data_IF_085892407657
#
_entry.id   IF_085892407657
#
_cell.length_a   1.000
_cell.length_b   1.000
_cell.length_c   1.000
_cell.angle_alpha   90.00
_cell.angle_beta   90.00
_cell.angle_gamma   90.00
#
_symmetry.space_group_name_H-M   'P 1'
#
loop_
_entity.id
_entity.type
_entity.pdbx_description
1 polymer ?
#
# COMPACT_ATOMS: atom_id res chain seq x y z
N UNK A 1 29.00 7.47 6.77
CA UNK A 1 28.32 6.74 7.42
C UNK A 1 27.80 6.54 5.74
N UNK A 2 27.20 5.14 5.73
CA UNK A 2 26.93 4.60 4.63
C UNK A 2 25.49 4.95 4.49
N UNK A 3 24.46 4.62 3.34
CA UNK A 3 23.78 5.44 2.91
C UNK A 3 22.67 4.67 2.84
N UNK A 4 21.56 4.74 2.47
CA UNK A 4 20.31 3.40 2.27
C UNK A 4 19.02 3.79 1.13
N UNK A 5 19.63 3.35 0.14
CA UNK A 5 18.46 3.41 -1.08
C UNK A 5 17.69 2.24 -1.10
N UNK A 6 16.36 2.10 -0.99
CA UNK A 6 15.04 1.34 -0.50
C UNK A 6 14.82 1.58 -1.97
N UNK A 7 14.69 0.56 -2.55
CA UNK A 7 13.50 0.58 -4.17
C UNK A 7 12.44 -0.50 -4.09
N UNK A 8 11.19 0.19 -3.53
CA UNK A 8 9.78 -0.32 -3.05
C UNK A 8 9.37 -0.56 -4.46
N UNK A 9 9.20 -2.18 -4.94
CA UNK A 9 7.79 -2.26 -6.08
C UNK A 9 6.83 -2.83 -5.78
N UNK A 10 5.69 -2.53 -6.00
CA UNK A 10 4.20 -2.48 -4.61
C UNK A 10 3.59 -4.00 -6.07
N UNK A 11 3.29 -4.85 -5.12
CA UNK A 11 3.04 -5.82 -4.95
C UNK A 11 3.95 -7.17 -5.34
N UNK A 12 5.37 -7.33 -5.24
CA UNK A 12 6.58 -7.69 -6.20
C UNK A 12 6.78 -8.88 -4.77
N UNK A 13 6.38 -9.53 -5.38
CA UNK A 13 6.08 -11.22 -4.22
C UNK A 13 7.15 -12.44 -4.31
N UNK A 14 7.62 -13.03 -3.10
CA UNK A 14 8.12 -14.15 -3.75
C UNK A 14 8.34 -15.05 -4.83
N UNK A 15 7.38 -15.26 -5.59
CA UNK A 15 7.37 -16.19 -6.82
C UNK A 15 8.14 -15.32 -8.26
N UNK A 16 8.20 -14.21 -7.60
CA UNK A 16 8.74 -13.10 -9.14
C UNK A 16 10.38 -13.27 -8.57
N UNK A 17 11.10 -13.77 -7.48
CA UNK A 17 12.69 -13.87 -7.29
C UNK A 17 12.84 -14.42 -8.48
N UNK A 18 12.39 -15.77 -8.90
CA UNK A 18 12.81 -16.92 -9.67
C UNK A 18 12.83 -15.67 -11.57
N UNK A 19 11.89 -14.82 -11.84
CA UNK A 19 12.15 -14.16 -12.90
C UNK A 19 13.03 -13.30 -12.90
N UNK A 20 12.78 -12.39 -11.42
CA UNK A 20 14.66 -11.47 -11.50
C UNK A 20 16.27 -12.03 -11.06
N UNK A 21 15.98 -13.55 -10.69
CA UNK A 21 17.16 -13.86 -11.18
C UNK A 21 18.04 -13.81 -12.69
N UNK A 22 16.81 -13.82 -13.77
CA UNK A 22 17.02 -13.68 -15.03
C UNK A 22 17.42 -12.72 -15.76
N UNK A 23 17.06 -11.31 -14.50
CA UNK A 23 17.17 -10.22 -15.15
C UNK A 23 18.91 -9.36 -14.68
N UNK A 24 19.24 -8.55 -15.74
CA UNK A 24 20.41 -8.56 -15.40
C UNK A 24 21.25 -7.46 -14.44
N UNK A 25 20.07 -6.60 -13.68
CA UNK A 25 20.02 -5.70 -12.92
C UNK A 25 19.75 -6.41 -11.38
N UNK A 26 18.83 -7.03 -11.22
CA UNK A 26 18.54 -7.83 -10.05
C UNK A 26 18.92 -8.76 -9.89
N UNK A 27 19.54 -9.59 -10.50
CA UNK A 27 20.43 -10.82 -10.69
C UNK A 27 22.07 -10.24 -10.40
N UNK A 28 22.61 -8.84 -10.60
CA UNK A 28 23.27 -8.56 -10.03
C UNK A 28 23.65 -8.28 -8.25
N UNK A 29 21.91 -7.67 -7.78
CA UNK A 29 22.56 -7.51 -6.66
C UNK A 29 22.25 -8.81 -5.83
N UNK A 30 21.27 -9.76 -6.29
CA UNK A 30 20.79 -11.12 -5.87
C UNK A 30 22.34 -11.72 -5.41
N UNK A 31 23.35 -11.86 -6.74
CA UNK A 31 24.97 -12.63 -6.25
C UNK A 31 25.44 -11.98 -5.59
N UNK A 32 25.31 -10.19 -5.11
CA UNK A 32 26.37 -9.70 -4.13
C UNK A 32 25.63 -9.19 -3.22
N UNK A 33 24.54 -9.41 -2.70
CA UNK A 33 23.27 -9.59 -1.87
C UNK A 33 23.17 -10.31 -0.90
N UNK A 34 22.22 -10.37 0.30
CA UNK A 34 21.36 -11.31 0.96
C UNK A 34 20.15 -11.37 0.22
N UNK A 35 19.43 -12.64 0.55
CA UNK A 35 18.36 -12.69 -0.14
C UNK A 35 16.81 -13.30 0.70
N UNK A 36 16.16 -12.43 1.25
CA UNK A 36 14.66 -13.02 2.06
C UNK A 36 14.23 -13.52 1.04
N UNK A 37 13.89 -14.70 0.88
CA UNK A 37 12.81 -15.35 -0.11
C UNK A 37 11.32 -15.30 0.67
N UNK A 38 11.21 -15.39 1.50
CA UNK A 38 9.54 -15.04 1.53
C UNK A 38 9.49 -14.16 3.02
N UNK A 39 8.79 -13.36 2.98
CA UNK A 39 7.87 -12.00 4.17
C UNK A 39 7.04 -12.23 4.12
N UNK A 40 5.98 -12.52 4.91
CA UNK A 40 4.48 -12.29 4.99
C UNK A 40 4.23 -10.91 5.70
N UNK A 41 3.59 -10.37 4.79
CA UNK A 41 2.91 -8.96 5.12
C UNK A 41 2.16 -8.85 6.66
N UNK A 42 2.04 -7.52 6.84
CA UNK A 42 1.15 -7.45 7.74
C UNK A 42 -0.13 -7.35 7.28
N UNK A 43 -1.45 -7.78 8.29
CA UNK A 43 -2.69 -7.81 7.93
C UNK A 43 -3.58 -6.23 8.54
N UNK A 44 -4.42 -5.73 7.30
CA UNK A 44 -4.63 -6.43 6.36
C UNK A 44 -3.67 -5.90 5.37
N UNK A 45 -3.43 -6.80 4.26
CA UNK A 45 -2.19 -6.79 3.27
C UNK A 45 -2.77 -6.01 2.23
N UNK A 46 -2.52 -4.40 2.54
CA UNK A 46 -2.82 -3.55 1.92
C UNK A 46 -1.66 -2.53 1.90
N UNK A 47 -1.43 -1.91 0.55
CA UNK A 47 -0.99 -0.96 -0.11
C UNK A 47 -0.11 0.29 1.29
N UNK A 48 -1.08 1.00 1.57
CA UNK A 48 -1.04 1.92 3.00
C UNK A 48 -0.61 1.41 4.28
N UNK A 49 -1.32 0.25 4.40
CA UNK A 49 -0.93 -0.73 5.69
C UNK A 49 0.52 -0.74 5.75
N UNK A 50 0.56 -1.82 5.09
CA UNK A 50 2.17 -2.53 4.78
C UNK A 50 3.50 -1.09 4.20
N UNK A 51 2.85 0.01 3.79
CA UNK A 51 3.94 1.20 3.60
C UNK A 51 4.48 1.49 5.11
N UNK A 52 3.12 1.94 5.52
CA UNK A 52 3.19 2.48 6.75
C UNK A 52 3.89 1.22 8.11
N UNK A 53 3.54 0.44 8.34
CA UNK A 53 4.32 -0.92 9.20
C UNK A 53 6.15 -0.87 8.39
N UNK A 54 6.74 -0.52 7.11
CA UNK A 54 7.66 -0.51 6.97
C UNK A 54 8.37 0.57 7.61
N UNK A 55 7.71 2.00 7.46
CA UNK A 55 9.04 2.95 7.70
C UNK A 55 8.26 3.69 9.30
N UNK A 56 7.25 2.27 10.17
CA UNK A 56 7.70 2.49 11.52
C UNK A 56 7.75 1.59 12.49
N UNK A 57 8.23 0.55 11.86
CA UNK A 57 8.47 -0.72 12.69
C UNK A 57 6.98 -1.76 13.40
N UNK A 58 6.39 -0.81 13.33
CA UNK A 58 4.79 -1.08 14.19
C UNK A 58 3.56 -2.14 12.95
N UNK A 59 2.95 -2.43 14.20
CA UNK A 59 1.76 -3.16 13.22
C UNK A 59 0.43 -1.82 13.21
N UNK A 60 -0.41 -2.59 12.36
CA UNK A 60 -1.19 -1.45 12.06
C UNK A 60 -2.40 -0.56 13.22
N UNK A 61 -2.76 -1.93 14.47
CA UNK A 61 -3.18 -1.52 15.62
C UNK A 61 -2.47 0.03 16.63
N UNK A 62 -1.18 0.07 15.97
CA UNK A 62 -0.15 1.19 16.70
C UNK A 62 -0.26 2.40 15.39
N UNK A 63 0.32 2.11 14.71
CA UNK A 63 0.29 3.64 13.51
C UNK A 63 -0.61 3.99 13.23
N UNK A 64 -2.16 3.50 13.40
CA UNK A 64 -3.31 3.50 12.79
C UNK A 64 -4.10 3.35 11.17
N UNK A 65 -2.81 2.91 10.56
CA UNK A 65 -3.33 3.13 9.31
C UNK A 65 -3.99 1.89 9.17
N UNK A 66 -5.06 1.22 9.01
CA UNK A 66 -5.55 -0.07 8.59
C UNK A 66 -6.28 -0.17 7.49
N UNK A 67 -6.25 0.61 6.94
CA UNK A 67 -7.01 0.66 5.59
C UNK A 67 -6.47 1.38 4.61
N UNK A 68 -6.73 1.12 3.26
CA UNK A 68 -5.92 2.48 2.09
C UNK A 68 -7.12 3.53 2.54
N UNK A 69 -8.05 3.48 2.36
CA UNK A 69 -9.30 4.84 2.96
C UNK A 69 -9.47 4.77 4.56
N UNK A 70 -9.63 5.93 4.74
CA UNK A 70 -10.02 6.14 5.86
C UNK A 70 -11.40 5.69 6.80
N UNK A 71 -11.05 4.95 7.60
CA UNK A 71 -11.94 3.78 8.25
C UNK A 71 -12.33 5.33 9.53
N UNK A 72 -13.66 5.26 10.06
CA UNK A 72 -13.86 5.43 10.91
C UNK A 72 -15.00 4.98 11.07
N UNK A 73 -15.85 4.30 12.53
CA UNK A 73 -17.18 3.67 12.67
C UNK A 73 -18.33 5.05 12.36
N UNK A 74 -19.21 4.30 11.71
CA UNK A 74 -20.41 4.87 11.24
C UNK A 74 -19.92 5.28 9.72
N UNK A 75 -18.89 5.30 9.07
CA UNK A 75 -18.37 6.07 8.19
C UNK A 75 -18.93 5.36 6.60
N UNK A 76 -18.75 6.03 5.70
CA UNK A 76 -18.79 5.76 4.49
C UNK A 76 -17.88 4.83 3.89
N UNK A 77 -18.20 3.99 3.26
CA UNK A 77 -17.32 3.09 2.73
C UNK A 77 -16.28 3.63 1.26
N UNK A 78 -16.71 4.96 0.39
CA UNK A 78 -15.92 5.87 -0.04
C UNK A 78 -15.48 6.64 0.65
N UNK A 79 -14.84 6.66 1.74
CA UNK A 79 -13.94 7.89 2.24
C UNK A 79 -12.28 7.38 1.65
N UNK A 80 -12.35 9.22 1.95
CA UNK A 80 -10.96 9.68 0.86
C UNK A 80 -9.51 8.87 1.62
N UNK A 81 -8.52 8.82 0.94
CA UNK A 81 -7.07 7.78 0.93
C UNK A 81 -6.44 8.51 2.54
N UNK A 82 -6.24 7.20 3.24
CA UNK A 82 -4.72 8.11 3.76
C UNK A 82 -3.71 8.67 3.18
N UNK A 83 -3.57 9.86 2.30
CA UNK A 83 -2.40 10.48 2.14
C UNK A 83 -1.63 10.94 3.11
N UNK A 84 -2.23 11.44 3.82
CA UNK A 84 -0.95 12.67 5.10
C UNK A 84 -0.57 11.91 5.80
N UNK A 85 0.65 12.44 6.30
CA UNK A 85 1.93 12.24 7.38
C UNK A 85 0.76 12.19 8.88
N UNK A 86 0.17 12.92 9.14
CA UNK A 86 -0.32 13.39 10.35
C UNK A 86 -1.32 12.10 10.38
N UNK A 87 -1.89 11.35 9.89
CA UNK A 87 -2.67 10.48 9.86
C UNK A 87 -2.36 9.30 10.13
N UNK A 88 -0.63 9.27 10.18
CA UNK A 88 0.21 8.45 10.70
C UNK A 88 0.15 8.38 12.39
N UNK A 89 0.26 7.42 13.51
CA UNK A 89 0.51 7.33 15.39
C UNK A 89 2.08 7.44 15.07
N UNK A 90 2.69 8.00 15.92
CA UNK A 90 3.80 7.92 16.52
C UNK A 90 5.14 8.02 15.10
N UNK A 91 6.27 7.86 14.99
CA UNK A 91 7.24 8.29 14.51
C UNK A 91 7.72 6.99 13.15
N UNK A 92 8.41 7.59 12.22
CA UNK A 92 8.41 6.97 11.09
C UNK A 92 9.91 6.86 11.52
N UNK A 93 11.09 6.06 10.59
CA UNK A 93 12.09 5.69 10.28
C UNK A 93 12.88 7.56 9.80
N UNK A 94 12.48 7.74 8.91
CA UNK A 94 12.62 9.16 8.08
C UNK A 94 12.89 9.85 9.14
N UNK A 95 11.76 10.45 10.50
CA UNK A 95 11.51 11.32 10.80
C UNK A 95 12.74 11.07 12.14
N UNK A 96 12.63 10.17 12.35
CA UNK A 96 13.97 9.69 13.67
C UNK A 96 15.45 9.89 12.74
N UNK A 97 15.57 9.43 11.32
CA UNK A 97 16.89 9.91 10.95
C UNK A 97 17.14 11.45 10.27
N UNK A 98 15.96 12.38 10.59
CA UNK A 98 16.01 14.02 10.62
C UNK A 98 16.20 14.35 11.97
N UNK A 99 15.87 13.83 12.78
CA UNK A 99 15.98 13.98 14.50
C UNK A 99 17.38 13.77 14.86
N UNK A 100 18.43 13.03 14.79
CA UNK A 100 19.77 12.83 13.90
C UNK A 100 20.56 13.07 12.91
N UNK A 101 20.11 14.26 12.13
CA UNK A 101 20.90 15.14 11.42
C UNK A 101 21.09 14.65 10.12
N UNK A 102 20.44 13.38 9.85
CA UNK A 102 20.42 12.90 8.44
C UNK A 102 20.00 13.29 7.23
N UNK A 103 20.03 13.31 6.14
CA UNK A 103 19.24 13.97 5.05
C UNK A 103 18.47 12.85 4.20
N UNK A 104 17.00 12.97 4.19
CA UNK A 104 16.14 12.54 4.12
C UNK A 104 15.20 12.43 2.81
N UNK A 105 14.95 11.29 1.67
CA UNK A 105 14.35 11.46 0.58
C UNK A 105 13.23 10.71 0.65
N UNK A 106 11.94 11.14 0.16
CA UNK A 106 10.81 10.06 -0.05
C UNK A 106 10.48 10.51 -1.01
N UNK A 107 10.03 9.34 -2.27
CA UNK A 107 9.88 9.56 -3.58
C UNK A 107 8.48 8.52 -4.13
N UNK A 108 7.20 9.05 -4.07
CA UNK A 108 5.73 8.48 -4.40
C UNK A 108 5.36 7.25 -2.51
N UNK A 109 5.78 7.87 -2.01
CA UNK A 109 5.45 6.92 -0.68
C UNK A 109 4.08 7.04 -0.35
N UNK A 110 3.41 6.33 0.08
CA UNK A 110 2.17 6.51 0.71
C UNK A 110 2.17 7.34 2.21
N UNK A 111 1.42 7.45 2.47
CA UNK A 111 1.16 8.31 3.51
C UNK A 111 2.18 9.32 4.46
N UNK A 112 2.91 9.98 3.42
CA UNK A 112 3.99 10.91 3.93
C UNK A 112 3.69 12.30 3.36
N UNK A 113 2.49 12.55 2.74
CA UNK A 113 1.81 14.15 2.20
C UNK A 113 1.88 15.03 3.33
N UNK A 114 2.97 16.08 3.59
CA UNK A 114 2.73 17.33 4.30
C UNK A 114 4.00 16.67 5.48
N UNK A 115 4.80 15.58 4.82
CA UNK A 115 5.61 15.32 6.09
C UNK A 115 7.10 16.27 5.91
N UNK A 116 7.61 16.67 7.38
CA UNK A 116 8.67 17.20 7.01
C UNK A 116 9.92 16.46 6.64
N UNK A 117 10.03 16.21 5.61
CA UNK A 117 11.70 15.53 4.68
C UNK A 117 12.15 16.29 4.40
N UNK A 118 13.69 15.63 4.66
CA UNK A 118 14.70 17.04 3.40
C UNK A 118 14.50 17.35 1.89
N UNK A 119 13.25 15.96 1.55
CA UNK A 119 12.89 15.76 0.46
C UNK A 119 11.47 14.96 0.38
N UNK A 120 10.40 15.74 -0.05
CA UNK A 120 9.30 14.87 -0.39
C UNK A 120 8.51 15.14 -0.68
N UNK A 121 8.01 14.19 -2.16
CA UNK A 121 7.45 14.12 -3.40
C UNK A 121 6.64 12.84 -2.78
N UNK A 122 4.89 12.86 -2.76
CA UNK A 122 4.18 11.95 -1.74
C UNK A 122 3.36 11.18 -2.66
N UNK A 123 3.02 10.04 -2.78
CA UNK A 123 1.92 9.35 -3.48
C UNK A 123 0.47 10.13 -3.05
N UNK A 124 -0.17 10.84 -3.94
CA UNK A 124 -1.37 11.50 -3.33
C UNK A 124 -2.66 10.84 -4.46
N UNK A 125 -3.34 9.83 -3.90
CA UNK A 125 -4.70 9.34 -4.24
C UNK A 125 -5.87 10.59 -4.52
N UNK A 126 -6.09 11.07 -5.18
CA UNK A 126 -7.40 12.15 -5.37
C UNK A 126 -8.75 11.34 -4.95
N UNK A 127 -10.09 11.87 -4.19
CA UNK A 127 -11.24 10.97 -3.91
C UNK A 127 -12.11 10.83 -5.52
N UNK A 128 -11.54 12.19 -6.41
CA UNK A 128 -11.93 11.92 -7.92
C UNK A 128 -10.54 12.19 -8.71
N UNK A 129 -11.04 11.09 -9.77
CA UNK A 129 -9.75 12.07 -10.71
C UNK A 129 -10.47 12.90 -11.62
N UNK A 130 -11.55 12.94 -11.60
CA UNK A 130 -12.54 14.06 -12.63
C UNK A 130 -11.95 15.56 -12.26
N UNK A 131 -10.98 16.37 -12.77
CA UNK A 131 -11.00 17.28 -12.47
C UNK A 131 -9.31 17.36 -11.62
N UNK A 132 -8.55 16.10 -11.45
CA UNK A 132 -7.58 16.02 -10.48
C UNK A 132 -6.49 17.46 -11.02
N UNK A 133 -6.05 17.62 -9.99
CA UNK A 133 -4.28 18.60 -10.69
C UNK A 133 -4.12 18.16 -9.73
N UNK A 134 -2.65 17.38 -10.60
CA UNK A 134 -1.45 16.54 -9.33
C UNK A 134 -0.97 18.27 -9.18
N UNK A 135 -0.85 18.78 -9.64
CA UNK A 135 0.16 20.60 -9.38
C UNK A 135 0.05 20.49 -7.88
N UNK A 136 -1.87 21.07 -7.81
CA UNK A 136 -1.88 21.49 -6.86
C UNK A 136 -2.51 20.98 -5.45
N UNK A 137 -2.37 19.75 -5.91
CA UNK A 137 -2.33 19.05 -4.22
C UNK A 137 -0.79 18.59 -3.53
N UNK A 138 -0.09 18.21 -4.87
CA UNK A 138 1.55 18.49 -4.66
C UNK A 138 2.30 19.57 -4.13
N UNK A 139 1.67 20.75 -4.40
CA UNK A 139 2.17 22.39 -3.76
C UNK A 139 1.95 22.66 -2.66
N UNK A 140 1.02 21.87 -1.92
CA UNK A 140 0.76 21.74 -0.66
C UNK A 140 1.17 20.01 0.21
N UNK A 141 1.63 19.31 -0.08
CA UNK A 141 1.91 18.16 0.51
C UNK A 141 3.64 17.66 0.16
N UNK A 142 4.01 18.05 -0.84
CA UNK A 142 5.42 18.32 -1.47
C UNK A 142 5.91 18.96 -0.27
N UNK A 143 7.36 18.84 -0.51
CA UNK A 143 8.80 19.56 -0.13
C UNK A 143 8.91 20.56 -1.19
N UNK A 144 8.85 21.78 -0.84
CA UNK A 144 8.92 23.27 -2.07
C UNK A 144 10.12 23.04 -2.73
N UNK A 145 11.29 22.32 -2.37
CA UNK A 145 12.24 22.50 -3.05
C UNK A 145 12.44 21.24 -4.09
N UNK A 146 11.61 20.20 -3.94
CA UNK A 146 11.23 18.77 -5.07
C UNK A 146 10.14 19.44 -6.10
N UNK A 147 9.12 20.68 -5.85
CA UNK A 147 8.45 21.01 -6.73
C UNK A 147 8.72 22.34 -7.77
N UNK A 148 9.98 23.39 -7.27
CA UNK A 148 10.56 24.13 -7.69
C UNK A 148 11.20 23.63 -8.52
N UNK A 149 12.25 22.77 -8.23
CA UNK A 149 13.75 21.98 -8.98
C UNK A 149 12.85 21.02 -10.14
N UNK A 150 11.62 19.82 -9.97
CA UNK A 150 11.62 18.71 -10.40
C UNK A 150 10.57 18.67 -11.05
N UNK A 151 9.10 19.05 -10.17
CA UNK A 151 8.34 19.20 -10.71
C UNK A 151 7.50 19.36 -12.32
N UNK A 152 8.32 21.11 -12.42
CA UNK A 152 7.82 21.36 -13.86
C UNK A 152 8.38 20.88 -14.80
N UNK A 153 9.60 20.10 -14.41
CA UNK A 153 10.62 18.93 -15.58
C UNK A 153 9.79 17.74 -15.94
N UNK A 154 9.08 17.41 -15.09
CA UNK A 154 8.28 15.50 -15.20
C UNK A 154 7.26 15.53 -14.53
N UNK A 155 6.58 16.83 -14.34
CA UNK A 155 5.18 16.68 -14.18
C UNK A 155 3.91 16.16 -15.23
N UNK A 156 4.72 16.00 -16.13
CA UNK A 156 3.90 15.83 -17.40
C UNK A 156 3.56 14.52 -18.02
N UNK A 157 4.94 13.36 -16.49
CA UNK A 157 4.40 12.28 -16.39
C UNK A 157 3.05 11.53 -15.97
N UNK A 158 2.41 12.70 -15.07
CA UNK A 158 1.04 12.39 -14.00
C UNK A 158 0.04 12.82 -14.98
N UNK A 159 0.29 13.20 -16.33
CA UNK A 159 -0.79 14.02 -17.03
C UNK A 159 -1.59 13.14 -18.02
N UNK A 160 -2.44 13.01 -18.78
CA UNK A 160 -2.83 12.87 -20.23
C UNK A 160 -3.16 11.09 -20.14
N UNK A 161 -3.12 10.40 -21.08
CA UNK A 161 -3.66 9.20 -21.54
C UNK A 161 -2.23 8.25 -21.08
N UNK A 162 -1.08 8.51 -21.10
CA UNK A 162 -0.21 8.03 -20.69
C UNK A 162 0.57 8.31 -19.31
N UNK A 163 -0.04 8.91 -18.25
CA UNK A 163 0.38 8.91 -17.02
C UNK A 163 1.30 7.91 -16.52
N UNK A 164 2.05 7.53 -15.77
CA UNK A 164 3.16 6.79 -14.92
C UNK A 164 3.34 7.71 -13.90
N UNK A 165 3.00 7.11 -12.89
CA UNK A 165 3.77 7.66 -11.38
C UNK A 165 5.02 7.21 -11.61
N UNK A 166 5.26 5.87 -12.14
CA UNK A 166 6.41 5.63 -11.69
C UNK A 166 7.66 6.22 -12.53
N UNK A 167 7.26 6.36 -14.21
CA UNK A 167 8.09 7.52 -14.50
C UNK A 167 8.25 8.90 -13.97
N UNK A 168 7.09 9.23 -13.28
CA UNK A 168 7.50 10.51 -12.64
C UNK A 168 8.43 9.96 -11.67
N UNK A 169 8.73 9.25 -10.43
CA UNK A 169 9.03 9.31 -9.77
C UNK A 169 10.67 8.80 -9.85
N UNK A 170 10.68 7.83 -11.13
CA UNK A 170 12.37 7.69 -11.47
C UNK A 170 12.63 8.36 -12.40
N UNK A 171 12.13 9.39 -12.98
CA UNK A 171 12.97 10.69 -13.01
C UNK A 171 13.01 11.84 -11.99
N UNK A 172 12.53 11.93 -11.02
CA UNK A 172 12.74 12.76 -10.06
C UNK A 172 13.88 11.87 -8.83
N UNK A 173 14.16 10.20 -9.01
CA UNK A 173 15.07 9.98 -8.24
C UNK A 173 16.07 10.20 -9.31
N UNK A 174 16.27 10.00 -10.39
CA UNK A 174 17.52 10.03 -10.96
C UNK A 174 18.29 11.18 -11.11
N UNK A 175 17.28 12.29 -11.07
CA UNK A 175 17.78 14.06 -11.08
C UNK A 175 18.07 14.30 -9.51
N UNK A 176 17.68 13.93 -8.28
CA UNK A 176 18.29 14.29 -7.24
C UNK A 176 19.55 13.55 -7.09
N UNK A 177 19.64 12.36 -7.80
CA UNK A 177 21.02 11.64 -7.90
C UNK A 177 21.98 12.61 -8.57
N UNK A 178 21.44 12.86 -9.43
CA UNK A 178 22.69 13.95 -10.09
C UNK A 178 23.04 14.87 -9.71
N UNK A 179 22.12 15.96 -9.24
CA UNK A 179 22.32 17.11 -9.20
C UNK A 179 22.75 17.43 -7.79
N UNK A 180 22.96 16.72 -6.99
CA UNK A 180 23.08 16.92 -5.56
C UNK A 180 23.78 16.04 -5.09
N UNK A 181 24.19 16.03 -3.48
CA UNK A 181 24.65 14.97 -2.85
C UNK A 181 23.77 14.06 -2.66
N UNK A 182 24.07 12.98 -2.67
CA UNK A 182 23.10 11.99 -2.45
C UNK A 182 22.56 11.88 -1.23
N UNK A 183 21.40 11.48 -0.81
CA UNK A 183 20.57 11.55 0.42
C UNK A 183 21.21 10.57 0.98
N UNK A 184 21.20 10.87 2.82
CA UNK A 184 21.44 9.61 3.74
C UNK A 184 20.68 8.24 3.36
N UNK A 185 19.17 8.56 3.52
CA UNK A 185 18.48 7.73 3.03
C UNK A 185 17.48 8.10 2.09
N UNK A 186 16.89 7.39 1.27
CA UNK A 186 15.83 7.47 -0.19
C UNK A 186 15.48 6.73 -0.14
N UNK A 187 13.81 6.60 -0.39
CA UNK A 187 12.87 5.86 -0.59
C UNK A 187 12.40 5.94 -1.85
N UNK A 188 12.56 5.11 -3.00
CA UNK A 188 11.76 5.21 -4.30
C UNK A 188 10.40 3.89 -4.21
N UNK A 189 9.39 4.48 -4.27
CA UNK A 189 8.16 3.60 -4.67
C UNK A 189 7.26 3.61 -6.07
N UNK A 190 7.44 2.33 -6.41
CA UNK A 190 6.84 2.09 -7.75
C UNK A 190 5.83 1.09 -7.32
N UNK A 191 4.69 1.57 -8.66
CA UNK A 191 3.19 1.11 -8.14
C UNK A 191 2.73 0.21 -9.77
N UNK A 192 3.80 0.29 -11.13
CA UNK A 192 2.75 0.39 -12.19
C UNK A 192 2.63 -1.76 -12.55
N UNK A 193 4.17 -2.53 -11.58
CA UNK A 193 3.66 -3.95 -11.38
C UNK A 193 2.10 -4.18 -10.84
N UNK A 194 1.92 -3.60 -9.54
CA UNK A 194 0.27 -3.75 -8.89
C UNK A 194 -0.55 -3.36 -10.28
N UNK A 195 -0.58 -1.91 -10.37
CA UNK A 195 -1.65 -1.87 -11.88
C UNK A 195 -1.90 -2.65 -12.64
N UNK A 196 -0.59 -3.44 -13.33
CA UNK A 196 -0.75 -4.38 -14.14
C UNK A 196 -1.01 -5.84 -13.93
N UNK A 197 -1.03 -6.11 -12.82
CA UNK A 197 -1.84 -7.36 -12.47
C UNK A 197 -3.12 -7.69 -12.03
N UNK A 198 -3.47 -6.01 -11.04
CA UNK A 198 -4.93 -5.82 -10.70
C UNK A 198 -5.61 -5.58 -12.70
N UNK A 199 -5.19 -5.26 -13.61
CA UNK A 199 -5.79 -5.08 -15.04
C UNK A 199 -5.71 -6.18 -15.54
N UNK A 200 -4.46 -7.00 -15.73
CA UNK A 200 -4.44 -8.18 -16.78
C UNK A 200 -4.20 -9.28 -16.09
N UNK A 201 -3.62 -9.22 -14.52
CA UNK A 201 -3.41 -10.87 -14.10
C UNK A 201 -2.02 -11.12 -13.82
N UNK A 202 -1.50 -12.11 -12.47
CA UNK A 202 -0.39 -11.86 -12.00
C UNK A 202 0.73 -12.29 -12.57
N UNK A 203 -0.23 -13.15 -13.51
CA UNK A 203 1.03 -14.02 -14.70
C UNK A 203 1.11 -13.32 -15.85
N UNK A 204 0.53 -12.24 -16.01
CA UNK A 204 0.48 -11.77 -17.20
C UNK A 204 1.43 -11.55 -18.01
N UNK A 205 1.89 -11.35 -19.28
CA UNK A 205 3.02 -10.60 -20.14
C UNK A 205 2.77 -8.95 -19.95
N UNK A 206 1.92 -8.09 -19.26
CA UNK A 206 2.09 -6.71 -19.17
C UNK A 206 2.46 -6.91 -17.77
N UNK A 207 2.45 -7.94 -16.89
CA UNK A 207 2.92 -7.73 -15.31
C UNK A 207 4.53 -8.29 -15.81
N UNK A 208 5.22 -9.00 -16.70
CA UNK A 208 6.30 -9.47 -17.01
C UNK A 208 6.70 -8.07 -17.63
N UNK A 209 6.48 -7.51 -18.53
CA UNK A 209 6.90 -6.66 -18.86
C UNK A 209 7.43 -5.44 -18.29
N UNK A 210 6.25 -5.00 -16.78
CA UNK A 210 6.73 -4.09 -15.76
C UNK A 210 7.32 -4.52 -15.45
N UNK A 211 8.18 -5.61 -14.91
CA UNK A 211 8.87 -6.36 -13.94
C UNK A 211 10.21 -5.83 -14.46
N UNK A 212 10.44 -6.38 -15.95
CA UNK A 212 11.64 -5.99 -16.94
C UNK A 212 12.02 -4.26 -16.89
N UNK A 213 10.36 -3.40 -16.82
CA UNK A 213 10.95 -1.97 -16.51
C UNK A 213 11.31 -1.35 -15.57
N UNK A 214 11.11 -2.35 -14.04
CA UNK A 214 11.50 -2.11 -12.73
C UNK A 214 13.26 -2.67 -13.03
N UNK A 215 13.64 -3.29 -13.62
CA UNK A 215 15.02 -4.32 -13.30
C UNK A 215 15.95 -2.78 -14.46
N UNK A 216 15.60 -2.46 -15.13
CA UNK A 216 15.62 -0.97 -16.01
C UNK A 216 16.18 0.14 -15.26
N UNK A 217 14.87 0.33 -14.63
CA UNK A 217 14.78 1.64 -13.90
C UNK A 217 15.72 0.92 -12.54
N UNK A 218 15.92 0.24 -11.82
CA UNK A 218 17.34 -0.50 -11.09
C UNK A 218 18.76 -0.24 -11.45
N UNK A 219 18.51 -0.47 -12.73
CA UNK A 219 19.65 -0.53 -14.02
C UNK A 219 19.85 0.98 -13.78
N UNK A 220 19.43 2.21 -14.05
CA UNK A 220 19.90 3.38 -14.36
C UNK A 220 20.19 3.55 -12.83
N UNK A 221 19.44 3.77 -11.70
CA UNK A 221 19.97 4.02 -10.74
C UNK A 221 21.04 3.55 -10.25
N UNK A 222 21.50 2.15 -10.25
CA UNK A 222 23.17 1.67 -9.58
C UNK A 222 24.47 2.71 -10.96
N UNK A 223 23.74 2.69 -11.94
CA UNK A 223 24.77 3.15 -12.59
C UNK A 223 25.28 4.92 -12.68
N UNK A 224 23.89 5.68 -12.42
CA UNK A 224 24.53 6.75 -11.36
C UNK A 224 24.96 6.61 -10.24
N UNK A 225 24.62 5.88 -9.51
CA UNK A 225 25.55 5.46 -7.75
C UNK A 225 27.44 5.32 -8.28
N UNK A 226 26.95 4.52 -9.34
CA UNK A 226 28.68 4.43 -9.69
C UNK A 226 29.43 5.57 -10.39
N UNK A 227 28.73 6.07 -11.41
CA UNK A 227 29.09 7.49 -11.78
C UNK A 227 29.70 8.31 -10.64
N UNK A 228 29.05 8.51 -9.98
CA UNK A 228 29.06 9.43 -8.90
C UNK A 228 30.18 8.77 -7.47
N UNK A 229 30.68 7.46 -7.71
CA UNK A 229 31.23 6.82 -6.93
C UNK A 229 30.89 6.55 -5.63
N UNK A 230 29.64 6.32 -5.43
CA UNK A 230 28.40 6.22 -4.60
C UNK A 230 28.30 4.93 -3.77
N UNK A 231 27.82 3.87 -5.10
CA UNK A 231 27.46 3.14 -5.18
C UNK A 231 27.92 1.83 -4.07
N UNK A 232 29.34 1.90 -3.88
CA UNK A 232 29.78 0.96 -2.89
C UNK A 232 29.64 1.75 -1.58
N UNK A 233 29.15 2.63 -1.07
CA UNK A 233 28.94 3.17 0.23
C UNK A 233 27.11 3.41 0.85
N UNK A 234 26.52 2.89 -0.36
CA UNK A 234 24.95 2.87 -0.55
C UNK A 234 24.35 1.34 -0.63
N UNK A 235 23.91 0.94 0.99
CA UNK A 235 23.05 -0.19 0.74
C UNK A 235 21.63 -0.01 0.48
N UNK A 236 21.42 -0.56 -0.84
CA UNK A 236 20.63 -0.87 -1.50
C UNK A 236 19.59 -2.10 -1.19
N UNK A 237 17.95 -1.70 -1.08
CA UNK A 237 16.89 -2.84 -0.52
C UNK A 237 16.58 -2.81 -1.58
N UNK A 238 15.57 -3.60 -2.38
CA UNK A 238 14.95 -4.24 -2.98
C UNK A 238 13.92 -4.89 -2.18
N UNK A 239 12.76 -4.61 -2.01
CA UNK A 239 11.66 -5.28 -1.48
C UNK A 239 10.19 -4.89 -2.01
N UNK A 240 8.96 -5.90 -1.88
CA UNK A 240 7.84 -5.62 -2.28
C UNK A 240 6.88 -5.15 -0.87
N UNK A 241 6.09 -4.52 -1.09
CA UNK A 241 4.79 -4.13 0.52
C UNK A 241 4.03 -5.74 0.72
N UNK A 242 3.62 -5.99 -0.38
CA UNK A 242 2.86 -7.48 -0.28
C UNK A 242 2.43 -8.01 -1.68
N UNK A 243 1.91 -9.08 -1.53
CA UNK A 243 1.78 -9.98 -3.12
C UNK A 243 0.23 -9.72 -3.55
N UNK A 244 -0.16 -10.66 -4.56
CA UNK A 244 -0.76 -10.82 -5.26
C UNK A 244 -1.46 -12.01 -5.76
N UNK A 245 -2.72 -12.47 -5.63
CA UNK A 245 -2.93 -13.54 -6.20
C UNK A 245 -4.35 -13.82 -7.19
N UNK A 246 -4.40 -14.56 -8.71
CA UNK A 246 -5.59 -13.98 -8.76
C UNK A 246 -7.11 -14.62 -8.67
N UNK A 247 -8.15 -13.90 -8.55
CA UNK A 247 -9.12 -14.06 -7.72
C UNK A 247 -9.86 -15.44 -8.69
N UNK A 248 -10.94 -15.86 -8.33
CA UNK A 248 -11.54 -16.36 -8.90
C UNK A 248 -13.28 -16.36 -9.16
N UNK A 249 -13.55 -15.33 -7.90
CA UNK A 249 -15.05 -15.26 -7.41
C UNK A 249 -14.77 -13.92 -6.49
N UNK A 250 -16.16 -13.37 -6.67
CA UNK A 250 -15.51 -12.29 -5.82
C UNK A 250 -17.36 -12.67 -4.67
N UNK A 251 -17.29 -12.31 -3.90
CA UNK A 251 -18.11 -12.59 -2.41
C UNK A 251 -18.75 -11.46 -1.66
N UNK A 252 -20.09 -10.89 -2.33
CA UNK A 252 -20.55 -9.32 -1.82
C UNK A 252 -20.90 -9.76 -0.42
N UNK A 253 -20.26 -9.42 0.72
CA UNK A 253 -20.45 -9.67 1.69
C UNK A 253 -21.84 -8.54 2.29
N UNK A 254 -21.76 -7.00 1.49
CA UNK A 254 -22.94 -6.24 1.90
C UNK A 254 -24.22 -7.03 2.06
N UNK A 255 -24.03 -7.88 0.49
CA UNK A 255 -25.45 -8.26 0.05
C UNK A 255 -25.50 -9.53 0.98
N UNK A 256 -24.59 -9.99 1.32
CA UNK A 256 -25.39 -11.31 2.34
C UNK A 256 -25.89 -10.85 4.00
N UNK A 257 -25.17 -9.86 4.07
CA UNK A 257 -25.69 -9.25 5.53
C UNK A 257 -27.36 -8.72 5.07
N UNK A 258 -27.32 -7.59 4.34
CA UNK A 258 -28.34 -7.75 3.68
C UNK A 258 -29.70 -8.13 3.68
N UNK A 259 -29.03 -9.86 3.20
CA UNK A 259 -30.04 -10.97 2.98
C UNK A 259 -30.68 -11.40 4.38
N UNK A 260 -29.83 -11.33 5.50
CA UNK A 260 -29.68 -11.65 6.59
C UNK A 260 -30.79 -10.42 7.60
N UNK A 261 -30.91 -9.24 7.16
CA UNK A 261 -31.66 -8.46 7.52
C UNK A 261 -30.47 -7.66 8.49
N UNK A 262 -29.49 -7.76 8.21
CA UNK A 262 -28.01 -6.85 8.70
C UNK A 262 -27.95 -5.62 8.61
N UNK A 263 -28.22 -5.16 7.38
CA UNK A 263 -27.80 -4.14 6.28
C UNK A 263 -29.35 -3.83 5.69
N UNK A 264 -29.34 -2.79 5.76
CA UNK A 264 -30.76 -1.74 4.75
C UNK A 264 -30.10 -1.07 3.13
N UNK A 265 -30.31 -0.91 2.52
CA UNK A 265 -30.79 0.29 1.34
C UNK A 265 -31.88 0.46 1.15
N UNK A 266 -31.41 2.18 -0.06
CA UNK A 266 -32.38 2.31 -0.51
C UNK A 266 -32.58 1.88 -2.40
N UNK A 267 -33.53 2.72 -2.74
CA UNK A 267 -33.97 1.98 -4.00
C UNK A 267 -32.82 2.12 -5.01
N UNK A 268 -31.45 3.45 -4.73
CA UNK A 268 -30.11 3.59 -5.24
C UNK A 268 -29.22 2.41 -5.34
N UNK A 269 -29.91 1.88 -3.97
CA UNK A 269 -28.44 1.07 -3.65
C UNK A 269 -27.89 1.74 -2.04
N UNK A 270 -27.99 2.48 -1.80
CA UNK A 270 -26.93 3.29 -1.10
C UNK A 270 -27.56 2.85 0.21
N UNK A 271 -26.39 2.56 1.40
CA UNK A 271 -26.77 1.92 2.62
C UNK A 271 -27.58 3.17 3.56
N UNK A 272 -28.59 3.03 4.04
CA UNK A 272 -29.53 3.30 4.99
C UNK A 272 -29.42 3.50 6.24
N UNK A 273 -28.82 1.93 6.92
CA UNK A 273 -28.71 1.29 7.76
C UNK A 273 -27.81 0.01 8.24
N UNK A 274 -27.02 -0.19 9.11
CA UNK A 274 -26.67 -1.40 9.24
C UNK A 274 -26.44 -1.94 10.75
N UNK A 275 -26.68 -3.06 10.71
CA UNK A 275 -26.64 -3.81 12.12
C UNK A 275 -25.12 -4.35 12.16
N UNK A 276 -24.47 -4.48 10.61
CA UNK A 276 -23.28 -5.22 10.21
C UNK A 276 -22.25 -5.01 8.79
N UNK A 277 -21.67 -3.98 8.85
CA UNK A 277 -20.84 -3.61 7.57
C UNK A 277 -19.83 -4.29 6.93
N UNK A 278 -19.33 -4.23 6.10
CA UNK A 278 -18.00 -4.77 5.18
C UNK A 278 -17.30 -3.95 4.89
N UNK A 279 -16.21 -3.88 5.18
CA UNK A 279 -14.77 -3.07 4.22
C UNK A 279 -14.03 -4.18 3.75
N UNK A 280 -14.38 -4.15 2.70
CA UNK A 280 -12.99 -5.10 1.66
C UNK A 280 -11.71 -4.59 2.02
N UNK A 281 -10.78 -6.02 1.79
CA UNK A 281 -9.44 -5.56 1.83
C UNK A 281 -9.11 -6.64 0.97
N UNK A 282 -9.45 -6.80 -0.26
CA UNK A 282 -8.91 -7.84 -0.82
C UNK A 282 -9.41 -8.94 -0.66
N UNK A 283 -8.59 -10.27 -0.20
CA UNK A 283 -8.97 -11.33 0.30
C UNK A 283 -9.63 -11.68 1.85
N UNK A 284 -9.51 -10.30 2.54
CA UNK A 284 -9.49 -10.70 3.51
C UNK A 284 -10.71 -9.52 3.72
N UNK A 285 -11.57 -9.17 5.21
CA UNK A 285 -12.64 -7.73 5.35
C UNK A 285 -12.43 -7.93 6.86
N UNK A 286 -12.52 -6.22 6.88
CA UNK A 286 -12.83 -5.69 8.75
C UNK A 286 -14.43 -5.46 8.05
N UNK A 287 -15.09 -6.20 9.29
CA UNK A 287 -16.33 -6.02 9.71
C UNK A 287 -16.66 -4.94 10.64
N UNK A 288 -17.33 -3.93 10.62
CA UNK A 288 -17.80 -3.43 11.42
C UNK A 288 -19.34 -3.48 12.29
N UNK A 289 -19.50 -3.52 13.36
CA UNK A 289 -20.94 -3.94 14.09
C UNK A 289 -21.44 -2.76 14.55
N UNK A 290 -22.57 -1.80 14.33
CA UNK A 290 -22.93 -0.79 14.63
C UNK A 290 -23.00 -0.36 16.15
N UNK A 291 -23.27 -1.55 17.16
CA UNK A 291 -23.31 -1.61 18.51
C UNK A 291 -22.32 -2.41 18.78
N UNK A 292 -21.29 -2.34 19.58
CA UNK A 292 -20.13 -3.76 19.81
C UNK A 292 -20.57 -4.10 21.26
N UNK A 293 -21.13 -2.87 22.06
CA UNK A 293 -21.11 -3.02 23.07
C UNK A 293 -23.03 -4.14 23.36
N UNK A 294 -23.95 -4.06 22.36
CA UNK A 294 -24.65 -5.13 22.31
C UNK A 294 -24.38 -6.92 22.13
N UNK A 295 -24.24 -7.47 23.08
CA UNK A 295 -23.71 -9.26 22.88
C UNK A 295 -24.72 -9.80 21.65
N UNK A 296 -25.89 -9.49 22.04
CA UNK A 296 -26.64 -10.29 20.90
C UNK A 296 -26.56 -9.88 19.59
N UNK A 297 -26.52 -8.75 19.32
CA UNK A 297 -26.00 -8.74 18.27
C UNK A 297 -24.57 -8.68 17.89
N UNK A 298 -23.76 -8.78 18.19
CA UNK A 298 -21.83 -9.34 18.64
C UNK A 298 -22.33 -10.77 18.18
N UNK A 299 -23.33 -11.78 18.66
CA UNK A 299 -23.38 -12.69 18.78
C UNK A 299 -24.05 -13.34 17.37
N UNK A 300 -24.59 -12.42 16.92
CA UNK A 300 -25.65 -12.65 15.82
C UNK A 300 -24.85 -12.14 14.37
N UNK A 301 -24.07 -11.47 14.56
CA UNK A 301 -22.87 -10.97 13.18
C UNK A 301 -21.69 -12.29 13.54
N UNK A 302 -21.39 -12.80 14.77
CA UNK A 302 -20.38 -13.83 14.63
C UNK A 302 -21.35 -15.37 14.08
N UNK A 303 -22.27 -15.47 14.68
CA UNK A 303 -22.98 -16.49 13.60
C UNK A 303 -23.44 -16.71 12.23
N UNK A 304 -23.47 -15.52 11.63
CA UNK A 304 -23.46 -15.35 10.07
C UNK A 304 -22.51 -15.56 9.33
N UNK A 305 -21.00 -14.98 10.13
CA UNK A 305 -19.65 -15.21 9.89
C UNK A 305 -19.09 -16.43 9.75
N UNK A 306 -19.48 -17.35 11.03
CA UNK A 306 -19.08 -18.58 10.91
C UNK A 306 -19.56 -19.55 10.14
N UNK A 307 -21.19 -19.52 9.89
CA UNK A 307 -21.81 -19.86 8.93
C UNK A 307 -21.10 -20.56 7.43
N UNK A 308 -20.60 -19.02 7.01
CA UNK A 308 -19.56 -19.20 6.15
C UNK A 308 -17.93 -19.83 5.70
N UNK A 309 -17.86 -20.41 7.22
CA UNK A 309 -16.74 -21.64 7.07
C UNK A 309 -17.13 -22.71 6.56
N UNK A 310 -18.32 -23.25 6.53
CA UNK A 310 -18.79 -24.12 5.40
C UNK A 310 -19.42 -23.77 4.36
N UNK A 311 -19.17 -22.80 4.03
CA UNK A 311 -19.54 -22.07 3.11
C UNK A 311 -19.04 -22.67 1.22
N UNK A 312 -19.29 -23.73 0.75
CA UNK A 312 -18.42 -23.90 -0.54
C UNK A 312 -18.07 -22.73 -0.99
N UNK A 313 -18.32 -22.45 -1.52
CA UNK A 313 -18.32 -20.59 -2.24
C UNK A 313 -16.99 -19.69 -1.31
N UNK A 314 -16.84 -19.86 -0.18
CA UNK A 314 -16.22 -19.03 0.69
C UNK A 314 -15.31 -19.22 1.66
N UNK A 315 -15.71 -20.51 2.23
CA UNK A 315 -14.65 -21.08 3.15
C UNK A 315 -14.08 -19.95 3.91
N UNK A 316 -14.73 -19.43 4.98
CA UNK A 316 -13.23 -18.92 5.65
C UNK A 316 -12.69 -19.44 6.85
N UNK A 317 -11.54 -19.33 6.28
CA UNK A 317 -10.41 -19.65 7.19
C UNK A 317 -9.83 -19.17 8.55
N UNK A 318 -10.54 -18.05 8.09
CA UNK A 318 -10.29 -17.26 9.53
C UNK A 318 -11.65 -15.97 9.90
N UNK A 319 -12.29 -16.38 11.06
CA UNK A 319 -13.07 -15.26 11.65
C UNK A 319 -12.24 -14.75 13.33
N UNK A 320 -11.91 -13.46 13.04
CA UNK A 320 -11.35 -13.38 14.57
C UNK A 320 -12.28 -11.82 15.01
N UNK A 321 -12.30 -11.91 16.60
CA UNK A 321 -12.92 -11.02 16.78
C UNK A 321 -11.81 -9.50 16.67
N UNK A 322 -12.08 -8.17 17.50
CA UNK A 322 -11.32 -7.38 18.26
C UNK A 322 -9.68 -7.64 18.66
N UNK A 323 -10.59 -8.30 19.63
CA UNK A 323 -9.42 -8.61 20.56
C UNK A 323 -8.22 -9.87 20.27
N UNK A 324 -8.75 -11.00 19.42
CA UNK A 324 -7.78 -12.29 18.52
C UNK A 324 -7.37 -11.28 17.59
N UNK A 325 -7.75 -10.26 16.63
CA UNK A 325 -6.68 -9.64 15.77
C UNK A 325 -5.91 -8.72 16.56
N UNK A 326 -6.12 -7.96 17.19
CA UNK A 326 -5.03 -7.33 18.24
C UNK A 326 -3.81 -8.65 18.46
N UNK A 327 -4.25 -9.30 19.37
CA UNK A 327 -3.51 -10.28 20.13
C UNK A 327 -2.61 -11.44 19.19
N UNK A 328 -3.11 -10.87 17.79
CA UNK A 328 -2.76 -12.07 16.60
C UNK A 328 -1.57 -11.70 15.65
N UNK A 329 -2.12 -10.19 15.48
CA UNK A 329 -1.76 -9.69 14.10
C UNK A 329 -1.75 -7.90 14.63
N UNK A 330 -1.46 -8.15 15.65
CA UNK A 330 -1.55 -6.59 16.39
C UNK A 330 -2.30 -4.96 15.24
N UNK A 331 -3.23 -5.88 14.95
CA UNK A 331 -4.32 -4.81 14.42
C UNK A 331 -5.45 -5.00 15.12
N UNK A 332 -5.76 -2.95 15.09
CA UNK A 332 -7.09 -2.90 16.10
C UNK A 332 -7.05 -1.41 15.02
N UNK A 333 -8.43 -1.47 15.14
CA UNK A 333 -9.20 0.23 14.09
C UNK A 333 -10.46 0.26 14.39
N UNK A 334 -11.53 0.84 13.70
CA UNK A 334 -12.89 0.79 13.80
C UNK A 334 -13.66 -0.25 13.28
N UNK A 335 -13.02 -1.37 13.75
CA UNK A 335 -13.93 -2.83 13.58
C UNK A 335 -13.78 -3.22 14.32
N UNK A 336 -14.92 -4.88 14.20
CA UNK A 336 -15.08 -5.68 15.41
C UNK A 336 -14.78 -7.28 14.98
N UNK A 337 -14.74 -7.24 13.53
CA UNK A 337 -14.18 -8.64 12.87
C UNK A 337 -13.56 -8.40 12.19
N UNK A 338 -12.75 -9.31 11.93
CA UNK A 338 -11.81 -9.95 10.80
C UNK A 338 -11.98 -10.98 10.09
N UNK A 339 -12.30 -11.29 8.49
CA UNK A 339 -12.26 -12.18 8.13
C UNK A 339 -11.60 -12.44 6.85
N UNK A 340 -11.02 -13.45 6.75
CA UNK A 340 -9.99 -14.36 5.45
C UNK A 340 -10.63 -15.17 4.73
N UNK A 341 -10.82 -15.54 3.60
CA UNK A 341 -11.28 -16.87 3.44
C UNK A 341 -10.07 -18.00 2.48
N UNK A 342 -9.98 -19.17 2.58
CA UNK A 342 -8.68 -19.99 2.01
C UNK A 342 -9.28 -20.25 1.05
N UNK A 343 -9.94 -20.08 -0.02
CA UNK A 343 -10.05 -19.83 -1.57
C UNK A 343 -9.85 -17.99 -2.18
N UNK A 344 -9.22 -18.05 -3.03
CA UNK A 344 -8.77 -16.80 -4.29
C UNK A 344 -10.04 -16.50 -4.47
N UNK A 345 -10.79 -15.95 -3.49
CA UNK A 345 -12.13 -15.15 -3.73
C UNK A 345 -11.98 -13.71 -3.18
N UNK A 346 -12.00 -12.51 -3.77
CA UNK A 346 -11.88 -11.13 -3.42
C UNK A 346 -13.50 -10.93 -2.55
N UNK A 347 -13.22 -10.46 -1.05
CA UNK A 347 -14.73 -9.84 -0.32
C UNK A 347 -14.84 -8.67 -1.05
N UNK A 348 -16.17 -8.41 -2.20
CA UNK A 348 -16.64 -7.14 -2.51
C UNK A 348 -17.61 -6.80 -1.24
N UNK A 349 -18.25 -5.21 -1.70
CA UNK A 349 -18.83 -4.64 -0.71
C UNK A 349 -20.32 -4.11 -1.27
N UNK A 350 -20.21 -4.43 -2.62
CA UNK A 350 -21.44 -4.24 -3.32
C UNK A 350 -21.44 -5.24 -4.18
#
# INVERSE_FOLDING_TARGET
MSKVLVFCIDALCASDVARMRRMPHFAQLLERGALVEKIEPVLPALTYTCHTSILTGTYAGRHGIVHNEKMTRGGHLDAPWYCMKSDVRGKTLLDLARENGLTTCSLSWPVSGGADYTMNMPMIVPYSYQGYQPQKWLEHTATANLMDRYFYKHGRYLMGPTRSLDLFTMALALDILEDGPQPDIMLVKLCDLDSARHTYGVESEQAETQLRMHDEQLGAILECLRRKGTLDETNIIVLGDHGQTDIRDAFLMNVYFRQLGLLSVDAEGQITSFDAVCHSTGLAALIEVRDPDDAALMARVREALEALRHDPDVQLSMVLDAAEAQARYGLSGPFDFVVESSLPIAFGEY
#
